data_IF_613716866915
#
_entry.id   IF_613716866915
#
_cell.length_a   1.000
_cell.length_b   1.000
_cell.length_c   1.000
_cell.angle_alpha   90.00
_cell.angle_beta   90.00
_cell.angle_gamma   90.00
#
_symmetry.space_group_name_H-M   'P 1'
#
loop_
_entity.id
_entity.type
_entity.pdbx_description
1 polymer ?
#
# COMPACT_ATOMS: atom_id res chain seq x y z
N UNK A 1 11.70 -19.74 -7.05
CA UNK A 1 11.27 -17.96 -6.77
C UNK A 1 11.82 -17.47 -5.50
N UNK A 2 13.43 -17.03 -5.31
CA UNK A 2 14.19 -16.85 -4.50
C UNK A 2 13.31 -15.98 -4.13
N UNK A 3 12.37 -15.93 -2.37
CA UNK A 3 11.55 -14.98 -1.45
C UNK A 3 13.56 -14.94 -0.60
N UNK A 4 13.47 -13.69 -0.88
CA UNK A 4 14.07 -12.80 0.34
C UNK A 4 13.23 -12.81 1.50
N UNK A 5 13.87 -13.10 2.53
CA UNK A 5 13.11 -13.43 4.29
C UNK A 5 12.75 -11.23 4.41
N UNK A 6 12.26 -11.06 4.67
CA UNK A 6 12.03 -9.79 5.32
C UNK A 6 12.72 -9.46 6.54
N UNK A 7 13.51 -8.45 6.28
CA UNK A 7 14.61 -7.84 7.23
C UNK A 7 13.91 -7.75 8.39
N UNK A 8 14.21 -8.45 10.04
CA UNK A 8 14.16 -8.22 11.26
C UNK A 8 13.81 -6.49 11.46
N UNK A 9 12.96 -6.45 12.00
CA UNK A 9 12.65 -4.75 12.51
C UNK A 9 13.79 -4.04 13.33
N UNK A 10 14.57 -4.57 13.95
CA UNK A 10 15.33 -4.58 15.01
C UNK A 10 16.47 -3.86 14.14
N UNK A 11 16.82 -5.43 13.47
CA UNK A 11 18.31 -4.86 12.37
C UNK A 11 18.37 -3.86 12.17
N UNK A 12 16.66 -3.67 11.03
CA UNK A 12 16.42 -2.53 10.00
C UNK A 12 15.96 -0.97 10.59
N UNK A 13 15.55 -0.96 12.03
CA UNK A 13 16.16 0.10 12.94
C UNK A 13 17.26 0.64 12.68
N UNK A 14 18.56 -0.92 13.01
CA UNK A 14 19.60 -0.16 13.81
C UNK A 14 20.36 0.55 12.42
N UNK A 15 20.06 -0.74 11.35
CA UNK A 15 20.68 0.58 10.07
C UNK A 15 19.89 1.49 10.03
N UNK A 16 19.00 1.98 9.93
CA UNK A 16 18.21 3.16 9.64
C UNK A 16 18.88 4.32 10.51
N UNK A 17 18.98 3.99 11.60
CA UNK A 17 19.44 4.98 12.73
C UNK A 17 21.17 5.02 12.90
N UNK A 18 21.68 4.48 11.86
CA UNK A 18 23.31 4.56 11.47
C UNK A 18 22.97 5.57 10.58
N UNK A 19 22.26 5.69 9.60
CA UNK A 19 21.98 6.45 8.55
C UNK A 19 21.86 8.03 8.69
N UNK A 20 20.63 7.94 9.88
CA UNK A 20 20.14 9.13 10.26
C UNK A 20 21.27 9.99 11.45
N UNK A 21 22.30 8.95 11.95
CA UNK A 21 22.91 9.67 12.45
C UNK A 21 24.20 10.85 12.17
N UNK A 22 24.49 10.85 10.75
CA UNK A 22 24.94 12.14 10.06
C UNK A 22 23.95 13.16 10.38
N UNK A 23 22.78 13.45 10.40
CA UNK A 23 21.93 14.60 10.81
C UNK A 23 21.22 14.66 12.45
N UNK A 24 22.36 13.73 13.34
CA UNK A 24 22.17 13.69 14.62
C UNK A 24 20.84 13.03 15.16
N UNK A 25 20.12 12.49 13.92
CA UNK A 25 18.43 12.40 14.05
C UNK A 25 18.58 10.80 14.41
N UNK A 26 17.31 10.18 15.85
CA UNK A 26 17.06 8.52 16.14
C UNK A 26 15.54 8.55 15.94
N UNK A 27 15.33 7.81 15.20
CA UNK A 27 14.27 6.98 14.96
C UNK A 27 13.91 5.92 16.20
N UNK A 28 13.28 6.17 17.09
CA UNK A 28 12.34 5.34 18.15
C UNK A 28 12.22 4.32 17.95
N UNK A 29 11.59 2.89 18.91
CA UNK A 29 11.03 1.63 18.40
C UNK A 29 9.45 1.90 18.22
N UNK A 30 8.97 2.53 18.67
CA UNK A 30 7.42 2.81 18.35
C UNK A 30 7.14 3.53 16.91
N UNK A 31 8.02 4.27 16.64
CA UNK A 31 8.45 5.13 15.02
C UNK A 31 8.34 4.23 14.23
N UNK A 32 9.60 3.17 14.35
CA UNK A 32 9.93 2.74 13.14
C UNK A 32 9.24 1.37 13.23
N UNK A 33 8.28 0.84 14.05
CA UNK A 33 7.09 -0.21 13.85
C UNK A 33 5.81 0.29 13.00
N UNK A 34 5.90 1.46 13.54
CA UNK A 34 4.69 2.18 12.84
C UNK A 34 5.00 1.90 11.22
N UNK A 35 6.70 3.06 10.74
CA UNK A 35 7.09 2.27 9.50
C UNK A 35 7.05 1.63 8.66
N UNK A 36 7.43 -0.06 9.44
CA UNK A 36 6.87 -1.24 9.22
C UNK A 36 5.76 -1.62 9.28
N UNK A 37 5.20 -1.32 9.66
CA UNK A 37 3.31 -1.56 9.43
C UNK A 37 2.83 -0.81 8.62
N UNK A 38 2.78 0.06 8.19
CA UNK A 38 2.71 0.95 6.93
C UNK A 38 3.14 0.42 5.50
N UNK A 39 4.60 0.23 5.72
CA UNK A 39 5.40 -0.36 4.45
C UNK A 39 4.78 -1.60 4.07
N UNK A 40 4.23 -2.62 5.04
CA UNK A 40 3.59 -4.09 4.95
C UNK A 40 5.07 -4.79 4.92
N UNK A 41 5.68 -4.54 5.59
CA UNK A 41 7.26 -5.14 5.86
C UNK A 41 8.13 -5.18 4.64
N UNK A 42 7.81 -4.70 3.45
CA UNK A 42 8.54 -4.69 2.07
C UNK A 42 9.60 -3.79 2.13
N UNK A 43 10.59 -4.34 1.64
CA UNK A 43 11.66 -3.13 1.92
C UNK A 43 12.03 -1.78 1.40
N UNK A 44 11.00 -2.33 -0.18
CA UNK A 44 11.05 -0.99 -1.08
C UNK A 44 10.67 0.37 -0.78
N UNK A 45 9.21 -0.26 0.31
CA UNK A 45 8.34 0.85 0.47
C UNK A 45 9.04 1.09 2.69
N UNK A 46 9.57 0.76 2.90
CA UNK A 46 10.45 1.10 4.05
C UNK A 46 11.90 1.76 3.77
N UNK A 47 12.32 1.61 2.67
CA UNK A 47 13.27 2.68 2.61
C UNK A 47 12.55 4.07 1.43
N UNK A 48 11.90 4.12 0.68
CA UNK A 48 11.33 4.71 0.43
C UNK A 48 10.45 6.05 1.41
N UNK A 49 10.04 5.60 2.50
CA UNK A 49 9.80 6.22 3.74
C UNK A 49 10.96 6.96 4.34
N UNK A 50 11.76 6.04 4.66
CA UNK A 50 13.35 6.33 5.40
C UNK A 50 13.84 7.57 4.67
N UNK A 51 14.18 7.52 3.40
CA UNK A 51 14.32 7.78 2.19
C UNK A 51 13.44 9.73 2.49
N UNK A 52 12.27 9.84 2.52
CA UNK A 52 11.72 11.48 2.49
C UNK A 52 11.64 11.99 3.90
N UNK A 53 11.84 11.03 4.90
CA UNK A 53 12.41 11.17 6.37
C UNK A 53 13.86 11.85 6.22
N UNK A 54 14.55 11.62 5.82
CA UNK A 54 16.11 11.92 5.96
C UNK A 54 16.08 12.91 4.60
N UNK A 55 15.31 13.55 3.86
CA UNK A 55 14.61 14.47 3.09
C UNK A 55 14.02 15.57 3.70
N UNK A 56 13.17 15.80 4.95
CA UNK A 56 12.49 16.92 5.65
C UNK A 56 13.38 17.38 7.04
N UNK A 57 14.54 17.11 7.05
CA UNK A 57 15.38 17.66 7.78
C UNK A 57 14.76 18.08 9.19
N UNK A 58 13.61 17.64 9.58
CA UNK A 58 12.81 17.99 10.66
C UNK A 58 13.60 18.19 11.73
N UNK A 59 12.78 18.65 12.90
CA UNK A 59 13.68 18.40 14.80
C UNK A 59 12.49 17.03 15.40
N UNK A 60 12.68 15.79 15.44
CA UNK A 60 12.13 14.57 15.71
C UNK A 60 11.23 13.37 14.67
N UNK A 61 11.77 12.89 14.67
CA UNK A 61 11.54 11.35 13.94
C UNK A 61 9.84 10.98 14.16
N UNK A 62 8.74 11.35 14.13
CA UNK A 62 7.00 11.34 14.56
C UNK A 62 6.59 10.55 13.75
N UNK A 63 5.32 9.79 14.50
CA UNK A 63 4.39 9.04 13.23
C UNK A 63 3.67 10.00 12.71
N UNK A 64 3.38 10.85 12.54
CA UNK A 64 3.15 12.35 11.87
C UNK A 64 4.10 13.01 10.47
N UNK A 65 4.79 12.68 10.98
CA UNK A 65 6.00 13.11 10.11
C UNK A 65 6.76 11.70 8.49
N UNK A 66 5.79 10.49 9.68
CA UNK A 66 5.66 9.50 8.67
C UNK A 66 4.38 9.44 7.69
N UNK A 67 3.24 9.80 8.08
CA UNK A 67 2.10 9.91 7.94
C UNK A 67 2.12 10.94 6.39
N UNK A 68 3.20 12.20 6.62
CA UNK A 68 3.22 13.44 6.23
C UNK A 68 4.15 12.82 4.76
N UNK A 69 4.98 11.69 5.14
CA UNK A 69 6.16 11.48 4.07
C UNK A 69 5.43 10.27 2.63
N UNK A 70 4.47 9.68 3.78
CA UNK A 70 3.68 8.62 3.11
C UNK A 70 2.63 9.24 1.86
N UNK A 71 2.06 10.08 2.57
CA UNK A 71 1.08 10.98 1.73
C UNK A 71 2.14 12.02 0.35
N UNK A 72 2.93 12.33 0.59
CA UNK A 72 3.83 12.61 -0.37
C UNK A 72 4.30 11.70 -1.26
N UNK A 73 4.80 10.63 -1.16
CA UNK A 73 5.09 9.66 -1.88
C UNK A 73 4.22 9.04 -2.68
N UNK A 74 2.68 9.08 -2.31
CA UNK A 74 1.58 8.86 -2.78
C UNK A 74 1.33 9.52 -3.59
N UNK A 75 0.98 11.04 -3.60
CA UNK A 75 1.00 12.71 -4.53
C UNK A 75 1.87 12.35 -5.31
N UNK A 76 3.59 12.24 -5.37
CA UNK A 76 4.09 11.45 -6.45
C UNK A 76 3.67 11.04 -7.64
N UNK A 77 3.17 9.62 -7.27
CA UNK A 77 2.77 8.73 -7.70
C UNK A 77 0.95 8.72 -8.25
N UNK A 78 0.51 10.05 -8.21
CA UNK A 78 -1.14 10.48 -8.17
C UNK A 78 -1.40 10.30 -9.81
N UNK A 79 -0.66 11.18 -10.45
CA UNK A 79 -0.65 10.92 -11.77
C UNK A 79 -0.81 9.70 -12.36
N UNK A 80 -0.08 8.67 -12.07
CA UNK A 80 0.50 7.38 -12.64
C UNK A 80 -0.89 6.48 -11.71
N UNK A 81 -1.31 6.39 -10.17
CA UNK A 81 -2.51 6.00 -10.62
C UNK A 81 -4.04 6.05 -11.21
N UNK A 82 -3.97 7.44 -11.32
CA UNK A 82 -5.24 8.32 -12.39
C UNK A 82 -4.97 7.69 -13.55
N UNK A 83 -3.95 7.53 -14.23
CA UNK A 83 -4.01 6.43 -15.89
C UNK A 83 -4.22 5.32 -15.54
N UNK A 84 -3.83 4.43 -14.72
CA UNK A 84 -4.05 2.80 -13.99
C UNK A 84 -5.33 2.82 -13.85
N UNK A 85 -6.06 3.76 -13.50
CA UNK A 85 -7.52 3.96 -13.38
C UNK A 85 -8.45 4.32 -14.56
N UNK A 86 -8.26 5.32 -15.35
CA UNK A 86 -8.76 5.26 -16.60
C UNK A 86 -8.95 4.40 -17.49
N UNK A 87 -7.86 3.21 -17.57
CA UNK A 87 -7.83 1.88 -18.64
C UNK A 87 -8.84 0.95 -17.90
N UNK A 88 -9.23 1.01 -16.73
CA UNK A 88 -10.30 0.08 -16.10
C UNK A 88 -11.94 0.50 -16.36
N UNK A 89 -12.58 -0.65 -16.63
CA UNK A 89 -14.33 -0.28 -16.68
C UNK A 89 -14.37 0.03 -15.28
N UNK A 90 -15.87 0.82 -14.87
CA UNK A 90 -16.24 1.09 -13.87
C UNK A 90 -16.20 -0.17 -12.97
N UNK A 91 -16.90 -1.34 -13.42
CA UNK A 91 -16.86 -2.62 -12.65
C UNK A 91 -15.53 -3.15 -11.97
N UNK A 92 -14.03 -2.84 -12.80
CA UNK A 92 -13.09 -2.96 -12.40
C UNK A 92 -12.24 -2.23 -11.40
N UNK A 93 -12.83 -1.33 -11.50
CA UNK A 93 -12.64 0.33 -10.52
C UNK A 93 -13.30 -0.24 -9.28
N UNK A 94 -14.97 -0.57 -9.02
CA UNK A 94 -15.17 -0.72 -7.89
C UNK A 94 -15.10 -2.15 -7.21
N UNK A 95 -14.64 -2.54 -8.27
CA UNK A 95 -13.85 -4.40 -7.00
C UNK A 95 -12.74 -3.92 -6.91
N UNK A 96 -11.51 -3.13 -7.51
CA UNK A 96 -10.28 -2.89 -6.94
C UNK A 96 -10.35 -1.74 -5.86
N UNK A 97 -11.16 -0.97 -6.04
CA UNK A 97 -11.80 -0.12 -4.49
C UNK A 97 -12.07 -1.00 -3.41
N UNK A 98 -13.18 -1.59 -3.58
CA UNK A 98 -13.77 -3.07 -2.46
C UNK A 98 -12.66 -3.88 -2.06
N UNK A 99 -11.50 -4.00 -2.88
CA UNK A 99 -10.16 -5.02 -2.45
C UNK A 99 -9.12 -4.00 -1.24
N UNK A 100 -9.08 -3.06 -2.07
CA UNK A 100 -7.96 -1.92 -1.51
C UNK A 100 -8.77 -1.48 0.13
N UNK A 101 -10.43 -1.35 0.60
CA UNK A 101 -10.53 -1.07 1.55
C UNK A 101 -10.62 -2.21 2.19
N UNK A 102 -10.53 -3.46 2.23
CA UNK A 102 -10.52 -4.42 3.09
C UNK A 102 -8.87 -4.90 3.31
N UNK A 103 -8.10 -4.41 2.79
CA UNK A 103 -6.86 -4.43 2.55
C UNK A 103 -6.51 -5.91 2.05
N UNK A 104 -7.34 -7.10 2.51
CA UNK A 104 -7.09 -8.37 1.87
C UNK A 104 -8.42 -9.27 1.86
N UNK A 105 -8.59 -9.42 0.95
CA UNK A 105 -10.19 -10.24 0.54
C UNK A 105 -9.73 -11.73 0.60
N UNK A 106 -9.91 -12.80 0.92
CA UNK A 106 -9.97 -14.00 0.79
C UNK A 106 -11.06 -14.64 0.24
N UNK A 107 -12.04 -14.27 0.20
CA UNK A 107 -13.12 -14.64 -0.94
C UNK A 107 -14.13 -13.77 -1.52
N UNK A 108 -13.21 -12.96 -2.59
CA UNK A 108 -14.03 -11.87 -4.08
C UNK A 108 -15.12 -12.22 -4.16
N UNK A 109 -15.67 -13.39 -4.52
CA UNK A 109 -16.46 -14.12 -5.40
C UNK A 109 -17.50 -14.32 -3.82
N UNK A 110 -17.79 -14.21 -2.72
CA UNK A 110 -19.10 -14.31 -1.98
C UNK A 110 -19.57 -13.44 -2.21
N UNK A 111 -20.55 -14.30 -1.97
CA UNK A 111 -22.15 -12.98 -1.77
C UNK A 111 -22.09 -12.19 -0.52
N UNK A 112 -21.19 -12.57 0.50
CA UNK A 112 -21.24 -11.44 1.49
C UNK A 112 -20.10 -10.44 0.87
N UNK A 113 -19.25 -10.18 0.30
CA UNK A 113 -18.05 -9.40 -0.13
C UNK A 113 -18.60 -8.51 -1.13
N UNK A 114 -19.48 -9.19 -1.95
CA UNK A 114 -20.27 -8.79 -3.19
C UNK A 114 -21.70 -7.50 -2.55
N UNK A 115 -22.20 -8.00 -1.61
CA UNK A 115 -23.08 -7.38 -0.86
C UNK A 115 -22.76 -6.14 -0.09
N UNK A 116 -21.88 -6.36 0.61
CA UNK A 116 -21.48 -5.34 1.33
C UNK A 116 -20.82 -4.48 0.32
N UNK A 117 -19.87 -4.22 -0.69
CA UNK A 117 -19.41 -3.12 -1.42
C UNK A 117 -20.45 -2.88 -3.18
N UNK A 118 -21.63 -3.37 -2.39
CA UNK A 118 -22.64 -3.72 -3.60
C UNK A 118 -21.91 -3.51 -4.99
N UNK A 119 -21.67 -4.78 -5.63
CA UNK A 119 -20.79 -5.22 -6.24
C UNK A 119 -21.79 -5.77 -7.66
N UNK A 120 -21.56 -5.41 -8.82
CA UNK A 120 -22.31 -6.71 -9.86
C UNK A 120 -22.37 -7.82 -9.55
N UNK A 121 -23.14 -8.49 -10.16
CA UNK A 121 -23.35 -10.11 -10.84
C UNK A 121 -22.22 -10.34 -10.33
N UNK A 122 -22.07 -11.71 -9.76
CA UNK A 122 -20.86 -12.39 -9.45
C UNK A 122 -19.86 -12.96 -10.70
N UNK A 123 -20.88 -13.11 -11.83
CA UNK A 123 -20.29 -13.52 -13.04
C UNK A 123 -19.19 -12.12 -13.40
N UNK A 124 -19.88 -10.65 -13.46
CA UNK A 124 -18.91 -9.47 -13.77
C UNK A 124 -17.90 -9.29 -12.84
N UNK A 125 -17.96 -9.59 -11.48
CA UNK A 125 -17.26 -9.50 -10.20
C UNK A 125 -16.02 -10.54 -10.45
N UNK A 126 -16.27 -12.13 -11.23
CA UNK A 126 -15.29 -12.87 -11.53
C UNK A 126 -14.90 -12.46 -12.54
N UNK A 127 -14.89 -11.81 -13.64
CA UNK A 127 -14.49 -11.28 -15.25
C UNK A 127 -13.77 -9.89 -14.90
N UNK A 128 -14.08 -9.20 -13.75
CA UNK A 128 -13.70 -7.97 -13.22
C UNK A 128 -11.99 -8.56 -12.41
N UNK A 129 -12.27 -9.45 -11.55
CA UNK A 129 -11.05 -9.96 -10.50
C UNK A 129 -10.03 -10.21 -11.55
N UNK A 130 -10.39 -11.53 -13.03
CA UNK A 130 -9.44 -11.91 -13.23
C UNK A 130 -8.27 -11.24 -14.12
N UNK A 131 -9.33 -10.21 -15.23
CA UNK A 131 -8.95 -8.54 -15.58
C UNK A 131 -7.98 -7.90 -14.71
N UNK A 132 -8.34 -7.70 -13.58
CA UNK A 132 -7.26 -6.56 -12.54
C UNK A 132 -6.08 -7.25 -11.91
N UNK A 133 -6.00 -9.01 -11.96
CA UNK A 133 -5.12 -9.96 -11.86
C UNK A 133 -3.91 -10.01 -13.01
N UNK A 134 -4.55 -9.64 -14.21
CA UNK A 134 -3.90 -10.09 -15.58
C UNK A 134 -2.82 -8.59 -15.62
N UNK A 135 -3.28 -7.36 -15.62
CA UNK A 135 -3.08 -6.44 -14.98
C UNK A 135 -2.03 -6.28 -14.32
N UNK A 136 -2.00 -6.99 -13.23
CA UNK A 136 -1.26 -6.92 -12.31
C UNK A 136 -1.61 -6.18 -10.67
N UNK A 137 -2.81 -5.10 -10.83
CA UNK A 137 -3.17 -4.68 -9.99
C UNK A 137 -3.72 -5.06 -9.03
N UNK A 138 -4.42 -6.18 -9.14
CA UNK A 138 -4.53 -7.53 -7.95
C UNK A 138 -3.56 -8.36 -7.88
N UNK A 139 -2.88 -8.66 -6.37
CA UNK A 139 -1.91 -10.25 -6.61
C UNK A 139 -3.15 -11.23 -5.83
N UNK A 140 -3.10 -12.80 -6.13
CA UNK A 140 -3.26 -13.39 -5.26
C UNK A 140 -2.20 -13.92 -4.65
N UNK A 141 -2.63 -14.34 -3.02
CA UNK A 141 -1.71 -15.19 -2.41
C UNK A 141 -2.64 -16.32 -1.62
N UNK A 142 -1.76 -16.71 -1.00
CA UNK A 142 -2.40 -17.92 -0.20
C UNK A 142 -3.50 -17.18 0.62
N UNK A 143 -3.53 -16.49 1.49
CA UNK A 143 -4.58 -16.15 2.36
C UNK A 143 -5.68 -14.83 1.62
N UNK A 144 -5.74 -14.72 0.45
CA UNK A 144 -6.78 -13.85 -0.60
C UNK A 144 -6.38 -13.20 -1.44
N UNK A 145 -6.82 -11.94 -1.93
CA UNK A 145 -6.19 -11.01 -2.92
C UNK A 145 -6.15 -9.69 -2.19
N UNK A 146 -5.06 -9.04 -3.01
CA UNK A 146 -4.74 -7.15 -2.27
C UNK A 146 -4.44 -6.50 -3.11
N UNK A 147 -4.73 -5.04 -3.51
CA UNK A 147 -3.58 -4.66 -4.63
C UNK A 147 -2.81 -4.64 -4.61
N UNK A 148 -1.79 -4.89 -5.63
CA UNK A 148 -0.54 -5.08 -5.29
C UNK A 148 0.29 -4.09 -4.66
N UNK A 149 0.35 -2.99 -5.39
CA UNK A 149 1.25 -1.98 -4.52
C UNK A 149 0.21 -1.29 -3.56
N UNK A 150 1.08 -1.14 -2.67
CA UNK A 150 0.74 -0.41 -1.25
C UNK A 150 0.25 1.04 -1.15
N UNK A 151 1.09 1.77 -1.65
CA UNK A 151 0.44 3.28 -1.73
C UNK A 151 -0.39 3.42 -2.81
N UNK A 152 -0.87 2.54 -3.56
CA UNK A 152 -1.68 2.61 -4.60
C UNK A 152 -2.96 2.57 -3.71
N UNK A 153 -3.04 1.35 -2.80
CA UNK A 153 -3.77 0.89 -2.05
C UNK A 153 -4.54 2.10 -1.27
N UNK A 154 -3.23 2.52 -0.63
CA UNK A 154 -3.76 3.64 0.14
C UNK A 154 -4.25 4.73 -0.66
N UNK A 155 -3.75 5.30 -1.81
CA UNK A 155 -4.59 6.19 -2.59
C UNK A 155 -5.96 6.26 -3.07
N UNK A 156 -6.07 4.52 -3.32
CA UNK A 156 -7.45 4.76 -3.56
C UNK A 156 -8.27 4.81 -2.21
N UNK A 157 -8.30 4.32 -0.91
CA UNK A 157 -9.03 4.64 0.25
C UNK A 157 -9.24 6.07 0.36
N UNK A 158 -8.33 7.08 0.24
CA UNK A 158 -8.27 8.42 0.82
C UNK A 158 -9.00 8.66 -0.45
N UNK A 159 -10.04 8.64 -1.18
CA UNK A 159 -10.66 8.80 -2.50
C UNK A 159 -9.97 9.36 -3.89
N UNK A 160 -8.71 8.78 -4.19
CA UNK A 160 -8.12 8.73 -5.39
C UNK A 160 -9.04 8.84 -6.88
N UNK A 161 -9.95 7.84 -6.51
CA UNK A 161 -11.31 7.50 -7.56
C UNK A 161 -12.37 7.85 -6.98
N UNK A 162 -13.34 8.81 -7.59
CA UNK A 162 -14.34 9.04 -7.77
C UNK A 162 -15.65 8.17 -8.66
N UNK A 163 -15.77 7.32 -7.84
CA UNK A 163 -16.89 6.48 -8.65
C UNK A 163 -18.31 7.68 -8.38
#
# INVERSE_FOLDING_TARGET
>A
MLSLPCIEEPVYRKFANRLLSSQHRVIDESVFSYIYQQSGSVTWYVQAILHGIYEHGSYGITKSLVDEVIQELIEEQAMAYQNYCAWLTENQQMLLLAIASESLVSSPLSQQFISTHHLPATSSVKTALKALVDKQLVSKTPNGYLVSDRFFAKWLVRGGITL
#
